data_IF_500666932550
#
_entry.id   IF_500666932550
#
_cell.length_a   1.000
_cell.length_b   1.000
_cell.length_c   1.000
_cell.angle_alpha   90.00
_cell.angle_beta   90.00
_cell.angle_gamma   90.00
#
_symmetry.space_group_name_H-M   'P 1'
#
loop_
_entity.id
_entity.type
_entity.pdbx_description
1 polymer ?
#
# COMPACT_ATOMS: atom_id res chain seq x y z
N UNK A 1 15.70 -12.72 7.71
CA UNK A 1 16.09 -13.37 6.52
C UNK A 1 14.36 -13.80 6.29
N UNK A 2 14.19 -13.43 4.52
CA UNK A 2 13.17 -13.26 3.87
C UNK A 2 12.39 -14.40 3.29
N UNK A 3 11.51 -14.76 3.58
CA UNK A 3 10.84 -15.87 2.84
C UNK A 3 10.54 -15.56 1.48
N UNK A 4 11.13 -16.45 0.47
CA UNK A 4 11.05 -15.99 -0.75
C UNK A 4 10.11 -17.77 -1.59
N UNK A 5 8.81 -17.01 -1.27
CA UNK A 5 7.54 -17.93 -1.81
C UNK A 5 7.24 -17.24 -3.62
N UNK A 6 6.96 -18.21 -4.45
CA UNK A 6 6.92 -18.20 -5.48
C UNK A 6 5.45 -18.27 -5.79
N UNK A 7 4.83 -17.01 -6.63
CA UNK A 7 3.23 -17.21 -6.91
C UNK A 7 3.86 -17.52 -8.30
N UNK A 8 2.37 -18.25 -9.30
CA UNK A 8 2.35 -18.65 -10.56
C UNK A 8 3.35 -17.80 -11.56
N UNK A 9 2.99 -15.92 -11.00
CA UNK A 9 3.53 -14.99 -12.84
C UNK A 9 4.20 -14.06 -12.13
N UNK A 10 4.52 -14.16 -10.53
CA UNK A 10 5.60 -13.11 -9.81
C UNK A 10 6.47 -13.71 -8.34
N UNK A 11 7.46 -12.82 -8.60
CA UNK A 11 8.40 -13.24 -7.08
C UNK A 11 7.90 -12.86 -5.97
N UNK A 12 7.59 -13.24 -4.68
CA UNK A 12 7.45 -12.33 -3.69
C UNK A 12 8.48 -12.71 -2.56
N UNK A 13 8.67 -11.30 -1.75
CA UNK A 13 9.48 -10.93 -1.17
C UNK A 13 8.93 -10.43 0.05
N UNK A 14 8.94 -10.80 0.94
CA UNK A 14 8.46 -10.34 2.66
C UNK A 14 9.77 -9.53 3.51
N UNK A 15 9.29 -8.52 3.81
CA UNK A 15 10.40 -7.70 3.92
C UNK A 15 9.81 -6.95 5.45
N UNK A 16 10.67 -6.79 6.58
CA UNK A 16 9.86 -5.82 7.64
C UNK A 16 10.31 -4.07 6.88
N UNK A 17 9.07 -3.70 7.80
CA UNK A 17 8.76 -2.42 7.19
C UNK A 17 9.76 -0.85 7.59
N UNK A 18 11.12 -1.54 8.68
CA UNK A 18 11.98 -0.66 8.47
C UNK A 18 12.99 -0.76 7.26
N UNK A 19 12.77 -2.01 6.52
CA UNK A 19 13.78 -2.35 5.44
C UNK A 19 13.39 -2.04 4.28
N UNK A 20 12.01 -1.16 3.96
CA UNK A 20 11.54 -1.17 2.98
C UNK A 20 12.13 -0.14 1.92
N UNK A 21 12.29 0.92 2.01
CA UNK A 21 13.04 2.68 1.63
C UNK A 21 14.31 1.53 1.02
N UNK A 22 15.09 1.33 1.68
CA UNK A 22 16.53 0.63 1.27
C UNK A 22 16.50 -0.79 0.98
N UNK A 23 15.56 -1.93 0.70
CA UNK A 23 15.23 -3.00 0.06
C UNK A 23 14.92 -2.35 -1.65
N UNK A 24 13.89 -1.35 -1.55
CA UNK A 24 13.81 -1.35 -3.03
C UNK A 24 14.27 -0.07 -3.71
N UNK A 25 15.02 0.74 -3.31
CA UNK A 25 15.95 1.50 -3.97
C UNK A 25 17.06 0.35 -4.67
N UNK A 26 17.65 -0.60 -4.06
CA UNK A 26 18.47 -1.84 -4.13
C UNK A 26 17.85 -2.62 -5.77
N UNK A 27 16.13 -2.90 -5.53
CA UNK A 27 15.52 -3.70 -6.30
C UNK A 27 15.39 -2.65 -7.55
N UNK A 28 15.16 -1.54 -7.84
CA UNK A 28 15.24 -0.60 -8.79
C UNK A 28 16.73 -0.24 -9.29
N UNK A 29 18.00 -0.62 -8.46
CA UNK A 29 19.56 -0.36 -8.64
C UNK A 29 20.10 -1.37 -9.31
N UNK A 30 19.76 -2.56 -8.63
CA UNK A 30 20.58 -3.55 -9.28
C UNK A 30 19.64 -4.75 -10.02
N UNK A 31 18.15 -4.95 -9.82
CA UNK A 31 17.82 -5.76 -10.38
C UNK A 31 16.45 -4.99 -11.49
N UNK A 32 16.30 -4.10 -11.96
CA UNK A 32 16.19 -2.87 -12.45
C UNK A 32 14.77 -2.99 -12.74
N UNK A 33 13.92 -3.15 -11.51
CA UNK A 33 12.74 -2.74 -11.31
C UNK A 33 12.06 -1.50 -11.30
N UNK A 34 12.01 -1.10 -12.92
CA UNK A 34 12.08 0.72 -13.02
C UNK A 34 10.40 0.87 -12.94
N UNK A 35 9.60 0.07 -12.90
CA UNK A 35 7.96 0.89 -12.63
C UNK A 35 7.21 0.17 -11.39
N UNK A 36 6.98 1.01 -10.54
CA UNK A 36 6.09 1.07 -9.63
C UNK A 36 4.61 1.09 -9.85
N UNK A 37 3.83 -0.34 -10.10
CA UNK A 37 2.68 -0.66 -10.48
C UNK A 37 1.78 0.05 -9.73
N UNK A 38 1.91 -0.81 -8.24
CA UNK A 38 1.19 -0.36 -7.50
C UNK A 38 1.22 -0.70 -5.84
N UNK A 39 0.56 0.18 -5.15
CA UNK A 39 0.07 -0.35 -3.16
C UNK A 39 -1.28 -0.48 -2.80
N UNK A 40 -1.41 -1.76 -2.62
CA UNK A 40 -2.64 -1.57 -1.94
C UNK A 40 -2.04 -2.39 -0.22
N UNK A 41 -3.17 -2.67 0.16
CA UNK A 41 -3.31 -3.41 1.56
C UNK A 41 -4.17 -4.69 1.82
N UNK A 42 -3.79 -5.00 2.63
CA UNK A 42 -5.29 -6.57 3.16
C UNK A 42 -5.25 -6.59 4.43
N UNK A 43 -6.30 -6.06 4.92
CA UNK A 43 -6.99 -6.47 6.34
C UNK A 43 -7.40 -7.81 6.95
N UNK A 44 -6.44 -8.15 7.71
CA UNK A 44 -6.50 -9.09 8.63
C UNK A 44 -7.06 -9.07 9.46
N UNK A 45 -8.48 -8.81 10.10
CA UNK A 45 -8.83 -8.27 11.79
C UNK A 45 -8.32 -9.20 12.57
N UNK A 46 -8.11 -10.32 12.56
CA UNK A 46 -7.78 -11.47 13.34
C UNK A 46 -6.60 -11.70 14.16
N UNK A 47 -5.45 -10.89 12.83
CA UNK A 47 -4.11 -10.96 12.83
C UNK A 47 -3.57 -10.10 13.62
N UNK A 48 -2.28 -10.11 14.05
CA UNK A 48 -0.99 -9.15 14.46
C UNK A 48 0.24 -9.15 14.09
N UNK A 49 0.56 -8.29 13.34
CA UNK A 49 0.19 -7.30 12.90
C UNK A 49 -1.16 -7.18 11.76
N UNK A 50 -1.83 -6.10 11.73
CA UNK A 50 -2.89 -6.23 11.02
C UNK A 50 -3.35 -6.36 9.41
N UNK A 51 -2.43 -5.28 9.47
CA UNK A 51 -2.10 -4.87 7.53
C UNK A 51 -1.18 -5.31 7.09
N UNK A 52 -1.39 -6.26 5.94
CA UNK A 52 -0.11 -6.52 4.99
C UNK A 52 -0.21 -5.63 4.09
N UNK A 53 1.01 -4.60 3.73
CA UNK A 53 0.95 -3.80 2.46
C UNK A 53 1.80 -4.03 1.68
N UNK A 54 0.95 -4.18 0.59
CA UNK A 54 1.20 -4.99 -0.51
C UNK A 54 1.75 -3.95 -2.16
N UNK A 55 3.23 -4.39 -2.25
CA UNK A 55 3.64 -3.30 -3.50
C UNK A 55 3.65 -4.15 -4.64
N UNK A 56 3.76 -3.90 -5.85
CA UNK A 56 3.69 -4.47 -7.05
C UNK A 56 4.87 -3.55 -7.81
N UNK A 57 5.87 -4.39 -8.32
CA UNK A 57 7.15 -3.99 -9.09
C UNK A 57 6.99 -4.45 -10.32
N UNK A 58 7.47 -3.99 -11.53
CA UNK A 58 7.83 -4.40 -13.09
C UNK A 58 8.59 -4.04 -13.44
N UNK A 59 9.75 -5.34 -14.23
CA UNK A 59 10.93 -4.55 -15.09
C UNK A 59 10.42 -4.36 -16.16
N UNK A 60 10.68 -3.54 -17.00
CA UNK A 60 10.61 -3.18 -18.38
C UNK A 60 11.90 -3.91 -19.15
N UNK A 61 12.99 -4.13 -18.51
CA UNK A 61 13.89 -4.97 -18.87
C UNK A 61 13.82 -6.30 -19.26
N UNK A 62 13.76 -6.95 -17.92
CA UNK A 62 13.60 -8.38 -17.75
C UNK A 62 12.39 -9.08 -17.82
N UNK A 63 11.46 -8.27 -18.30
CA UNK A 63 10.06 -8.45 -18.17
C UNK A 63 9.29 -9.71 -17.03
N UNK A 64 9.90 -9.02 -15.87
CA UNK A 64 9.80 -10.08 -14.37
C UNK A 64 8.75 -8.77 -13.57
N UNK A 65 7.66 -9.53 -13.09
CA UNK A 65 7.00 -9.08 -12.02
C UNK A 65 7.63 -9.49 -10.46
N UNK A 66 7.70 -8.33 -9.53
CA UNK A 66 7.73 -8.46 -7.95
C UNK A 66 6.58 -7.91 -7.24
N UNK A 67 6.50 -9.23 -5.92
CA UNK A 67 5.51 -8.38 -5.22
C UNK A 67 6.43 -8.55 -3.85
N UNK A 68 6.59 -7.14 -3.23
CA UNK A 68 6.98 -6.89 -2.04
C UNK A 68 5.50 -6.93 -0.96
N UNK A 69 5.51 -7.60 -0.10
CA UNK A 69 4.99 -7.70 1.49
C UNK A 69 5.90 -7.00 2.54
N UNK A 70 4.92 -6.44 3.09
CA UNK A 70 5.44 -6.18 4.59
C UNK A 70 4.11 -5.75 5.62
N UNK A 71 4.48 -5.89 7.09
CA UNK A 71 3.30 -6.16 8.28
C UNK A 71 3.32 -4.70 8.49
N UNK A 72 2.38 -3.79 8.92
CA UNK A 72 1.92 -3.36 10.04
C UNK A 72 0.71 -3.07 10.59
N UNK A 73 0.61 -2.59 11.95
CA UNK A 73 0.01 -3.19 13.41
C UNK A 73 -0.88 -1.55 12.97
N UNK A 74 -2.54 -1.64 13.19
CA UNK A 74 -3.15 -0.84 13.28
C UNK A 74 -2.89 0.15 14.54
N UNK A 75 -2.61 -0.11 15.78
CA UNK A 75 -1.81 1.06 16.88
C UNK A 75 -0.93 1.95 16.18
N UNK A 76 0.06 1.23 15.19
CA UNK A 76 0.71 2.69 14.49
C UNK A 76 0.93 1.76 13.10
N UNK A 77 0.17 2.23 12.24
CA UNK A 77 0.22 1.81 10.86
C UNK A 77 1.00 2.68 9.85
N UNK A 78 2.36 2.85 9.86
CA UNK A 78 3.00 3.80 9.26
C UNK A 78 3.96 2.99 8.91
N UNK A 79 4.52 3.48 7.45
CA UNK A 79 5.84 2.83 6.42
C UNK A 79 6.07 4.11 5.89
N UNK A 80 7.33 4.28 5.03
CA UNK A 80 8.58 5.29 4.81
C UNK A 80 7.38 5.04 3.33
N UNK A 81 7.37 6.59 2.77
CA UNK A 81 6.98 5.91 1.21
C UNK A 81 7.76 6.22 0.36
N UNK A 82 7.39 5.61 -0.99
CA UNK A 82 8.37 5.39 -1.85
C UNK A 82 8.49 6.31 -2.67
N UNK A 83 7.75 7.76 -2.44
CA UNK A 83 7.67 8.74 -3.88
C UNK A 83 9.17 9.00 -4.26
N UNK A 84 9.98 9.33 -3.21
CA UNK A 84 11.16 9.40 -3.62
C UNK A 84 12.10 8.61 -4.24
N UNK A 85 11.60 7.53 -4.56
CA UNK A 85 12.44 6.35 -5.77
C UNK A 85 11.55 6.55 -7.11
N UNK A 86 9.94 6.74 -6.83
CA UNK A 86 9.06 6.64 -7.99
C UNK A 86 7.82 7.47 -7.51
N UNK A 87 7.95 8.37 -8.42
CA UNK A 87 7.11 9.51 -8.80
C UNK A 87 5.41 9.03 -8.69
N UNK A 88 5.22 7.85 -9.25
CA UNK A 88 3.80 7.14 -9.51
C UNK A 88 3.02 6.72 -8.15
N UNK A 89 4.36 6.51 -7.01
CA UNK A 89 3.82 5.83 -6.25
C UNK A 89 2.60 7.13 -5.10
N UNK A 90 2.80 8.67 -5.74
CA UNK A 90 2.53 9.67 -5.09
C UNK A 90 0.93 9.24 -5.15
N UNK A 91 -0.07 8.95 -5.77
CA UNK A 91 -1.62 8.62 -6.04
C UNK A 91 -2.08 7.17 -5.11
N UNK A 92 -0.86 6.27 -5.57
CA UNK A 92 -1.35 4.90 -4.92
C UNK A 92 -1.30 5.22 -3.74
N UNK A 93 -0.25 5.50 -2.73
CA UNK A 93 0.13 6.12 -1.52
C UNK A 93 -1.16 6.77 -1.00
N UNK A 94 -1.66 7.59 -1.64
CA UNK A 94 -2.82 8.46 -1.18
C UNK A 94 -4.10 7.53 -1.12
N UNK A 95 -4.27 7.00 -2.26
CA UNK A 95 -5.42 5.90 -2.54
C UNK A 95 -5.55 4.67 -1.03
N UNK A 96 -4.17 4.29 -0.71
CA UNK A 96 -4.19 3.36 -0.38
C UNK A 96 -4.27 3.69 1.74
N UNK A 97 -4.13 5.45 1.79
CA UNK A 97 -3.59 6.09 2.67
C UNK A 97 -5.56 6.21 3.17
N UNK A 98 -5.91 6.62 2.30
CA UNK A 98 -7.93 7.19 2.53
C UNK A 98 -8.03 5.93 2.53
N UNK A 99 -8.29 4.26 2.22
CA UNK A 99 -8.82 2.97 2.26
C UNK A 99 -8.95 2.32 3.57
N UNK A 100 -7.46 2.39 3.84
CA UNK A 100 -6.99 1.60 5.38
C UNK A 100 -6.74 2.49 6.39
N UNK A 101 -6.02 3.85 6.10
CA UNK A 101 -5.49 4.67 7.19
C UNK A 101 -4.31 4.13 7.13
N UNK A 102 -3.59 3.58 6.20
CA UNK A 102 -2.17 3.26 6.49
C UNK A 102 -1.20 4.63 6.53
N UNK A 103 -0.08 5.44 7.15
CA UNK A 103 0.08 6.41 6.71
C UNK A 103 1.47 6.33 6.19
N UNK A 104 1.88 6.88 5.44
CA UNK A 104 2.72 6.97 4.47
C UNK A 104 4.11 8.37 4.86
N UNK A 105 4.92 7.89 5.72
CA UNK A 105 5.81 8.59 6.21
C UNK A 105 7.05 9.50 5.32
N UNK A 106 6.86 10.66 5.03
CA UNK A 106 6.96 11.46 4.08
C UNK A 106 6.72 11.53 2.68
N UNK A 107 5.62 11.68 2.40
CA UNK A 107 4.38 11.74 1.78
C UNK A 107 4.22 13.51 1.37
N UNK A 108 3.95 13.88 0.54
CA UNK A 108 4.56 14.96 0.13
C UNK A 108 2.75 15.64 0.33
N UNK A 109 2.11 14.61 -0.17
CA UNK A 109 0.79 14.96 -0.38
C UNK A 109 -0.54 14.09 0.13
N UNK A 110 -0.73 13.94 1.50
CA UNK A 110 -1.40 12.94 1.73
C UNK A 110 -3.24 13.21 1.82
N UNK A 111 -3.66 13.90 1.14
CA UNK A 111 -4.94 14.32 0.77
C UNK A 111 -5.46 13.30 -0.16
N UNK A 112 -7.02 12.96 0.58
CA UNK A 112 -7.90 12.34 -0.17
C UNK A 112 -8.09 12.54 -1.74
N UNK A 113 -7.98 11.32 -2.55
CA UNK A 113 -7.90 11.24 -4.11
C UNK A 113 -9.42 10.31 -4.55
N UNK A 114 -10.18 9.26 -4.02
CA UNK A 114 -11.08 8.92 -4.21
C UNK A 114 -12.46 9.29 -3.62
N UNK A 115 -12.38 9.69 -2.44
CA UNK A 115 -13.11 9.99 -1.25
C UNK A 115 -13.54 11.62 -1.07
N UNK A 116 -14.67 11.97 -1.04
CA UNK A 116 -15.10 13.54 -0.91
C UNK A 116 -14.37 14.04 0.15
N UNK A 117 -14.18 15.25 0.47
CA UNK A 117 -13.68 16.18 1.43
C UNK A 117 -14.61 15.64 2.42
N UNK A 118 -14.51 15.38 3.95
CA UNK A 118 -14.96 15.30 5.00
C UNK A 118 -15.75 13.75 5.06
N UNK A 119 -15.61 13.13 4.48
CA UNK A 119 -15.29 11.29 4.79
C UNK A 119 -15.20 10.74 5.91
N UNK A 120 -15.96 10.26 6.48
CA UNK A 120 -15.25 9.23 7.87
C UNK A 120 -14.86 8.33 7.58
N UNK A 121 -13.49 7.56 8.14
CA UNK A 121 -13.76 6.14 8.50
C UNK A 121 -12.46 5.91 6.96
N UNK A 122 -12.58 4.70 7.09
CA UNK A 122 -11.74 4.26 6.01
C UNK A 122 -12.73 2.95 5.49
N UNK A 123 -13.05 3.11 4.40
CA UNK A 123 -14.22 2.13 3.79
C UNK A 123 -13.81 0.43 3.66
N UNK A 124 -12.60 0.44 3.19
CA UNK A 124 -11.66 -0.86 2.91
C UNK A 124 -11.49 -1.31 4.19
N UNK A 125 -10.93 -1.29 5.29
CA UNK A 125 -11.19 -1.85 6.44
C UNK A 125 -12.67 -2.70 6.77
N UNK A 126 -11.71 -4.49 7.45
CA UNK A 126 -12.93 -5.26 7.46
C UNK A 126 -14.21 -5.00 8.71
N UNK A 127 -13.90 -3.99 9.47
CA UNK A 127 -14.28 -3.08 10.88
C UNK A 127 -14.93 -2.39 10.61
N UNK A 128 -14.93 -1.60 8.83
CA UNK A 128 -15.87 -0.63 8.24
C UNK A 128 -17.11 -0.85 8.28
N UNK A 129 -18.47 -0.68 8.82
CA UNK A 129 -19.45 -0.91 9.01
C UNK A 129 -19.98 -1.27 6.81
N UNK A 130 -20.66 -2.35 6.41
CA UNK A 130 -20.96 -1.99 5.14
C UNK A 130 -22.26 -1.58 4.38
N UNK A 131 -23.08 -1.30 6.02
CA UNK A 131 -24.19 -0.36 5.65
C UNK A 131 -24.24 1.29 5.91
N UNK A 132 -22.95 1.16 6.55
CA UNK A 132 -22.63 2.84 7.09
C UNK A 132 -22.37 3.28 5.33
N UNK A 133 -23.79 4.09 4.97
CA UNK A 133 -23.41 5.21 3.76
C UNK A 133 -23.61 6.00 4.15
N UNK A 134 -22.62 7.34 3.53
CA UNK A 134 -22.22 8.55 3.34
C UNK A 134 -22.38 9.28 2.12
N UNK A 135 -23.84 9.40 1.76
CA UNK A 135 -23.87 9.61 0.84
C UNK A 135 -23.59 11.53 0.80
N UNK A 136 -23.06 12.19 -0.23
CA UNK A 136 -22.78 13.77 -0.65
C UNK A 136 -23.79 14.48 -0.75
N UNK A 137 -24.67 13.94 -0.86
CA UNK A 137 -26.31 14.23 -1.22
C UNK A 137 -27.24 13.36 -0.65
N UNK A 138 -27.84 13.71 0.71
CA UNK A 138 -29.35 13.08 1.31
C UNK A 138 -29.99 13.04 0.23
N UNK A 139 -30.29 11.33 0.38
CA UNK A 139 -31.44 10.47 -0.27
C UNK A 139 -32.63 11.46 -0.71
N UNK A 140 -33.43 11.77 -0.99
CA UNK A 140 -34.60 11.88 -1.07
C UNK A 140 -35.65 10.61 -0.34
N UNK A 141 -36.63 11.31 0.49
CA UNK A 141 -37.22 10.32 1.19
C UNK A 141 -38.54 9.96 0.15
#
# INVERSE_FOLDING_TARGET
MLERAAAADCEILEIEPGALSDTVARLKTDRAFDLFVDVTAVDWPQRKPRFDVVYHFYSTTSFRRLRVKTRVDVEDPTIDSLVPLYGSALFMERECHEMYGIRFRGHPDPRPILLYEGFVGHPLRKDYPIRQEQPLVPYRK
#
